data_IF_257648433055
#
_entry.id   IF_257648433055
#
_cell.length_a   1.000
_cell.length_b   1.000
_cell.length_c   1.000
_cell.angle_alpha   90.00
_cell.angle_beta   90.00
_cell.angle_gamma   90.00
#
_symmetry.space_group_name_H-M   'P 1'
#
loop_
_entity.id
_entity.type
_entity.pdbx_description
1 polymer ?
#
# COMPACT_ATOMS: atom_id res chain seq x y z
N UNK A 1 27.78 0.69 56.18
CA UNK A 1 26.49 1.45 56.04
C UNK A 1 25.36 1.75 54.84
N UNK A 2 24.39 0.88 55.38
CA UNK A 2 23.44 1.02 54.30
C UNK A 2 22.92 2.13 54.17
N UNK A 3 22.53 2.72 53.05
CA UNK A 3 21.08 3.91 53.07
C UNK A 3 20.05 3.41 52.21
N UNK A 4 18.37 3.09 53.34
CA UNK A 4 17.69 2.72 52.74
C UNK A 4 17.18 3.73 51.48
N UNK A 5 16.67 3.81 50.13
CA UNK A 5 16.13 4.33 49.57
C UNK A 5 14.66 3.07 49.06
N UNK A 6 13.63 4.16 49.47
CA UNK A 6 12.30 3.85 49.38
C UNK A 6 11.34 3.44 48.32
N UNK A 7 10.66 2.44 47.78
CA UNK A 7 9.82 3.02 46.83
C UNK A 7 8.83 2.31 47.51
N UNK A 8 6.96 2.38 46.94
CA UNK A 8 6.87 3.73 45.64
C UNK A 8 5.79 3.86 45.88
N UNK A 9 5.42 5.53 45.56
CA UNK A 9 3.60 5.82 46.00
C UNK A 9 3.00 5.36 44.36
N UNK A 10 2.03 5.18 45.19
CA UNK A 10 1.10 4.66 44.34
C UNK A 10 0.07 5.45 43.16
N UNK A 11 -0.32 5.50 41.89
CA UNK A 11 -0.65 6.03 41.24
C UNK A 11 -1.89 6.00 40.85
N UNK A 12 -2.75 6.51 41.72
CA UNK A 12 -4.80 7.11 41.56
C UNK A 12 -4.86 7.49 40.33
N UNK A 13 -5.62 6.80 39.05
CA UNK A 13 -6.16 7.21 38.02
C UNK A 13 -7.58 8.14 37.97
N UNK A 14 -7.61 8.70 37.70
CA UNK A 14 -9.08 9.65 37.35
C UNK A 14 -9.32 9.62 35.97
N UNK A 15 -10.46 8.77 35.86
CA UNK A 15 -11.66 8.42 35.21
C UNK A 15 -12.19 9.99 35.03
N UNK A 16 -12.46 10.65 33.53
CA UNK A 16 -13.50 11.98 33.81
C UNK A 16 -13.39 11.80 32.42
N UNK A 17 -14.82 11.16 31.61
CA UNK A 17 -15.40 11.35 30.97
C UNK A 17 -16.36 12.47 30.91
N UNK A 18 -16.04 13.29 30.22
CA UNK A 18 -17.07 15.02 30.14
C UNK A 18 -18.09 14.47 29.29
N UNK A 19 -19.33 14.96 29.59
CA UNK A 19 -20.99 14.41 28.29
C UNK A 19 -20.41 15.76 27.71
N UNK A 20 -20.77 14.82 26.20
CA UNK A 20 -21.47 15.77 24.87
C UNK A 20 -22.36 16.75 25.23
N UNK A 21 -22.21 18.14 25.04
CA UNK A 21 -23.45 18.99 25.01
C UNK A 21 -24.32 18.70 24.00
N UNK A 22 -25.96 18.72 24.83
CA UNK A 22 -27.29 18.66 23.82
C UNK A 22 -27.01 19.52 22.78
N UNK A 23 -27.09 18.72 21.06
CA UNK A 23 -27.49 19.26 19.94
C UNK A 23 -29.22 19.45 20.37
N UNK A 24 -29.57 20.61 20.58
CA UNK A 24 -30.61 21.74 20.58
C UNK A 24 -31.16 21.62 18.71
N UNK A 25 -32.22 20.43 18.59
CA UNK A 25 -32.84 20.80 17.85
C UNK A 25 -34.11 22.29 17.40
N UNK A 26 -33.59 22.66 16.49
CA UNK A 26 -34.16 24.39 16.05
C UNK A 26 -35.64 23.66 15.26
N UNK A 27 -36.65 24.01 15.75
CA UNK A 27 -38.20 23.98 14.78
C UNK A 27 -38.12 25.59 14.09
N UNK A 28 -38.38 24.95 12.66
CA UNK A 28 -39.13 25.63 11.79
C UNK A 28 -39.04 25.50 10.44
N UNK A 29 -40.03 24.45 9.90
CA UNK A 29 -40.38 25.17 9.22
C UNK A 29 -42.17 24.17 8.83
N UNK A 30 -43.28 25.03 9.28
CA UNK A 30 -44.33 24.34 8.75
C UNK A 30 -45.06 24.55 7.70
N UNK A 31 -45.92 24.12 6.96
CA UNK A 31 -46.71 24.10 5.56
C UNK A 31 -47.11 23.24 4.50
N UNK A 32 -47.71 22.92 3.92
CA UNK A 32 -48.87 21.78 4.86
C UNK A 32 -48.85 20.26 3.58
N UNK A 33 -49.27 19.18 4.56
CA UNK A 33 -49.34 17.61 3.99
C UNK A 33 -50.95 18.30 2.97
N UNK A 34 -50.86 18.13 1.70
CA UNK A 34 -51.81 17.99 0.92
C UNK A 34 -51.47 17.51 -0.75
N UNK A 35 -52.03 16.66 -1.23
CA UNK A 35 -51.43 16.09 -2.56
C UNK A 35 -50.08 15.02 -2.31
N UNK A 36 -50.06 13.54 -2.26
CA UNK A 36 -49.81 12.51 -3.14
C UNK A 36 -50.66 11.55 -2.25
N UNK A 37 -51.70 11.65 -2.77
CA UNK A 37 -52.28 10.07 -2.33
C UNK A 37 -52.88 9.15 -3.71
N UNK A 38 -52.22 9.54 -4.35
CA UNK A 38 -52.82 8.78 -6.10
C UNK A 38 -51.34 8.64 -6.68
N UNK A 39 -50.45 7.14 -6.48
CA UNK A 39 -49.97 6.78 -7.23
C UNK A 39 -49.14 5.37 -6.86
N UNK A 40 -49.91 4.77 -5.43
CA UNK A 40 -49.23 3.24 -5.27
C UNK A 40 -50.54 2.59 -5.24
N UNK A 41 -52.07 2.60 -5.94
CA UNK A 41 -52.76 1.94 -5.97
C UNK A 41 -52.83 0.92 -7.07
N UNK A 42 -52.34 1.28 -8.45
CA UNK A 42 -52.04 0.59 -9.71
C UNK A 42 -50.77 -0.03 -9.72
N UNK A 43 -50.72 -1.74 -9.34
CA UNK A 43 -49.44 -2.73 -9.65
C UNK A 43 -49.97 -3.58 -8.71
N UNK A 44 -51.67 -3.86 -8.49
CA UNK A 44 -51.95 -5.25 -8.45
C UNK A 44 -52.59 -5.78 -9.07
N UNK A 45 -52.14 -6.04 -10.37
CA UNK A 45 -52.54 -7.35 -11.38
C UNK A 45 -51.27 -7.92 -11.68
N UNK A 46 -51.26 -9.49 -10.77
CA UNK A 46 -50.72 -10.33 -11.69
C UNK A 46 -49.22 -10.59 -11.88
N UNK A 47 -47.94 -11.18 -11.29
CA UNK A 47 -47.66 -12.28 -11.15
C UNK A 47 -46.89 -12.81 -9.63
N UNK A 48 -47.44 -13.37 -9.16
CA UNK A 48 -47.03 -14.30 -8.24
C UNK A 48 -45.76 -15.64 -8.92
N UNK A 49 -44.53 -14.93 -8.64
CA UNK A 49 -43.44 -15.42 -9.10
C UNK A 49 -43.03 -15.97 -8.02
N UNK A 50 -42.74 -17.26 -8.23
CA UNK A 50 -42.88 -18.29 -7.29
C UNK A 50 -40.91 -18.26 -6.48
N UNK A 51 -41.05 -17.84 -5.59
CA UNK A 51 -39.49 -17.22 -5.05
C UNK A 51 -39.43 -18.86 -4.33
N UNK A 52 -39.53 -19.87 -4.53
CA UNK A 52 -39.47 -21.20 -4.10
C UNK A 52 -37.84 -21.87 -4.87
N UNK A 53 -38.27 -20.90 -6.11
CA UNK A 53 -36.70 -21.71 -6.92
C UNK A 53 -35.58 -21.50 -6.87
N UNK A 54 -35.45 -20.06 -6.33
CA UNK A 54 -34.32 -19.53 -6.48
C UNK A 54 -33.05 -20.12 -4.97
N UNK A 55 -33.78 -20.82 -3.92
CA UNK A 55 -33.06 -21.00 -3.11
C UNK A 55 -32.45 -22.38 -3.61
N UNK A 56 -32.27 -23.28 -4.15
CA UNK A 56 -31.55 -24.83 -5.03
C UNK A 56 -30.61 -24.62 -6.38
N UNK A 57 -30.01 -23.35 -6.31
CA UNK A 57 -29.13 -22.65 -7.03
C UNK A 57 -28.06 -23.04 -7.09
N UNK A 58 -27.36 -23.02 -5.45
CA UNK A 58 -26.03 -22.67 -5.03
C UNK A 58 -25.95 -24.22 -4.37
N UNK A 59 -26.76 -25.35 -5.06
CA UNK A 59 -26.17 -26.51 -4.48
C UNK A 59 -24.55 -26.43 -5.30
N UNK A 60 -23.53 -26.51 -4.90
CA UNK A 60 -21.85 -26.78 -4.99
C UNK A 60 -22.45 -28.46 -5.17
N UNK A 61 -23.09 -28.83 -6.52
CA UNK A 61 -22.99 -29.88 -6.78
C UNK A 61 -21.20 -30.61 -6.91
N UNK A 62 -20.98 -31.51 -5.89
CA UNK A 62 -19.34 -32.25 -6.05
C UNK A 62 -19.47 -32.89 -7.34
N UNK A 63 -18.94 -32.87 -8.46
CA UNK A 63 -18.93 -33.30 -9.40
C UNK A 63 -18.05 -34.14 -9.24
N UNK A 64 -17.86 -36.02 -9.05
CA UNK A 64 -17.39 -36.93 -8.86
C UNK A 64 -16.33 -36.59 -10.31
N UNK A 65 -15.52 -36.16 -9.87
CA UNK A 65 -13.96 -35.72 -11.11
C UNK A 65 -13.08 -37.42 -10.82
N UNK A 66 -13.94 -38.52 -11.58
CA UNK A 66 -13.05 -39.70 -10.79
C UNK A 66 -11.72 -39.41 -11.48
N UNK A 67 -10.93 -38.85 -10.98
CA UNK A 67 -9.25 -38.64 -11.44
C UNK A 67 -8.22 -39.44 -12.10
N UNK A 68 -8.53 -39.92 -12.99
CA UNK A 68 -7.34 -41.05 -13.45
C UNK A 68 -6.36 -40.92 -13.02
N UNK A 69 -5.73 -41.17 -11.82
CA UNK A 69 -4.45 -40.62 -11.44
C UNK A 69 -3.19 -41.82 -12.11
N UNK A 70 -3.04 -41.04 -13.15
CA UNK A 70 -1.56 -41.72 -14.21
C UNK A 70 0.01 -40.86 -13.03
N UNK A 71 0.11 -41.80 -12.70
CA UNK A 71 0.97 -41.53 -11.24
C UNK A 71 2.57 -40.59 -12.10
N UNK A 72 2.55 -39.68 -10.86
CA UNK A 72 3.94 -39.19 -11.13
C UNK A 72 3.66 -38.96 -9.15
N UNK A 73 4.41 -39.96 -8.63
CA UNK A 73 4.63 -39.71 -6.65
C UNK A 73 5.92 -39.17 -6.74
N UNK A 74 6.12 -38.29 -7.58
CA UNK A 74 7.04 -36.90 -7.10
C UNK A 74 6.84 -36.84 -5.45
N UNK A 75 7.71 -37.30 -4.83
CA UNK A 75 7.26 -36.45 -3.31
C UNK A 75 7.75 -35.67 -3.09
N UNK A 76 7.20 -33.85 -4.01
CA UNK A 76 7.53 -32.47 -3.77
C UNK A 76 7.15 -32.77 -2.31
N UNK A 77 7.81 -33.04 -1.26
CA UNK A 77 8.28 -32.62 0.35
C UNK A 77 9.29 -31.09 -0.87
N UNK A 78 8.16 -30.16 -0.23
CA UNK A 78 8.89 -28.67 -0.67
C UNK A 78 9.58 -29.03 1.02
N UNK A 79 10.98 -28.69 1.01
CA UNK A 79 11.00 -28.77 2.39
C UNK A 79 10.66 -27.51 3.26
N UNK A 80 10.01 -27.71 4.51
CA UNK A 80 9.58 -27.00 5.22
C UNK A 80 10.30 -25.98 5.62
N UNK A 81 10.02 -24.64 5.10
CA UNK A 81 10.78 -23.49 5.73
C UNK A 81 10.68 -23.36 7.10
N UNK A 82 12.22 -23.32 7.36
CA UNK A 82 12.31 -23.25 8.95
C UNK A 82 12.03 -21.45 9.65
N UNK A 83 11.90 -21.63 10.57
CA UNK A 83 12.04 -19.79 10.94
C UNK A 83 13.20 -19.20 11.09
N UNK A 84 13.34 -18.14 10.29
CA UNK A 84 14.67 -17.50 10.28
C UNK A 84 14.55 -15.86 10.27
N UNK A 85 15.64 -15.31 10.45
CA UNK A 85 15.74 -13.80 10.56
C UNK A 85 16.81 -13.52 8.92
N UNK A 86 16.65 -14.18 8.09
CA UNK A 86 17.66 -14.35 6.58
C UNK A 86 17.48 -13.36 5.41
N UNK A 87 17.88 -11.96 5.28
CA UNK A 87 17.50 -11.16 4.50
C UNK A 87 18.00 -11.72 3.31
N UNK A 88 17.31 -12.26 2.14
CA UNK A 88 17.28 -12.67 1.01
C UNK A 88 18.22 -11.32 0.05
N UNK A 89 17.53 -10.30 0.12
CA UNK A 89 18.18 -9.00 -0.44
C UNK A 89 18.72 -7.89 0.37
N UNK A 90 19.46 -8.27 0.57
CA UNK A 90 20.85 -7.43 1.90
C UNK A 90 21.58 -6.38 1.03
N UNK A 91 21.56 -6.37 -0.38
CA UNK A 91 22.11 -5.30 -1.57
C UNK A 91 21.17 -4.57 -1.66
N UNK A 92 19.87 -4.62 -1.96
CA UNK A 92 18.59 -3.61 -1.82
C UNK A 92 18.25 -3.09 -0.36
N UNK A 93 18.16 -3.65 0.54
CA UNK A 93 17.55 -3.35 1.73
C UNK A 93 18.75 -3.54 3.15
N UNK A 94 19.53 -3.62 3.28
CA UNK A 94 20.54 -3.95 4.55
C UNK A 94 19.82 -3.27 5.46
N UNK A 95 19.25 -2.59 5.82
CA UNK A 95 18.62 -2.04 6.88
C UNK A 95 17.22 -3.05 7.46
N UNK A 96 17.14 -4.45 6.58
CA UNK A 96 15.59 -4.87 6.55
C UNK A 96 15.66 -5.89 7.83
N UNK A 97 14.72 -6.19 8.62
CA UNK A 97 14.68 -7.21 9.78
C UNK A 97 14.19 -7.84 9.25
N UNK A 98 13.92 -9.43 8.79
CA UNK A 98 13.11 -10.23 7.91
C UNK A 98 12.71 -11.52 8.81
N UNK A 99 11.84 -11.17 9.23
CA UNK A 99 10.82 -12.48 10.24
C UNK A 99 10.34 -13.72 9.19
N UNK A 100 11.36 -14.85 8.65
CA UNK A 100 10.75 -15.47 8.12
C UNK A 100 9.64 -16.70 8.42
N UNK A 101 9.13 -16.95 8.14
CA UNK A 101 8.40 -17.98 8.91
C UNK A 101 7.70 -19.30 7.04
N UNK A 102 7.17 -20.74 7.43
CA UNK A 102 6.76 -21.07 6.56
C UNK A 102 5.58 -20.45 5.60
N UNK A 103 4.54 -19.27 6.22
CA UNK A 103 3.54 -18.66 5.40
C UNK A 103 4.36 -17.46 4.95
N UNK A 104 4.81 -17.08 5.42
CA UNK A 104 5.76 -15.63 5.05
C UNK A 104 7.25 -15.64 5.00
N UNK A 105 7.34 -15.15 3.99
CA UNK A 105 9.05 -14.34 4.23
C UNK A 105 8.76 -12.88 3.76
N UNK A 106 8.77 -11.93 4.37
CA UNK A 106 8.14 -10.86 4.45
C UNK A 106 9.68 -9.71 3.67
N UNK A 107 10.88 -10.32 3.57
CA UNK A 107 11.97 -9.76 2.09
C UNK A 107 11.87 -10.55 0.80
N UNK A 108 11.19 -11.75 0.73
CA UNK A 108 10.79 -12.72 -0.72
C UNK A 108 10.87 -11.12 -1.52
N UNK A 109 10.34 -10.12 -1.26
CA UNK A 109 10.16 -9.51 -2.53
C UNK A 109 10.77 -8.17 -2.63
N UNK A 110 11.28 -7.27 -3.52
CA UNK A 110 11.69 -5.98 -3.69
C UNK A 110 10.25 -4.78 -3.84
N UNK A 111 10.37 -3.87 -2.95
CA UNK A 111 9.70 -3.06 -2.93
C UNK A 111 9.89 -1.93 -3.48
N UNK A 112 9.55 -0.83 -4.01
CA UNK A 112 9.40 0.86 -4.99
C UNK A 112 8.56 1.55 -4.75
N UNK A 113 8.04 2.02 -3.58
CA UNK A 113 6.83 2.80 -3.28
C UNK A 113 7.41 4.00 -3.70
N UNK A 114 6.72 4.96 -4.34
CA UNK A 114 6.77 6.08 -4.82
C UNK A 114 5.43 7.58 -3.93
N UNK A 115 5.96 7.99 -2.71
CA UNK A 115 5.23 8.61 -2.50
C UNK A 115 5.30 10.23 -2.60
N UNK A 116 3.97 11.22 -2.55
CA UNK A 116 4.25 12.44 -3.31
C UNK A 116 2.77 13.20 -2.70
N UNK A 117 2.79 14.34 -3.59
CA UNK A 117 2.25 15.24 -3.39
C UNK A 117 1.21 15.30 -4.45
N UNK A 118 0.16 15.90 -4.49
CA UNK A 118 -0.84 15.93 -5.47
C UNK A 118 -0.28 17.17 -6.53
N UNK A 119 -0.03 16.63 -7.72
CA UNK A 119 0.21 17.92 -8.91
C UNK A 119 1.84 18.25 -8.60
N UNK A 120 2.65 17.21 -8.00
CA UNK A 120 4.25 17.22 -7.84
C UNK A 120 5.36 16.36 -9.15
N UNK A 121 4.56 15.98 -10.24
CA UNK A 121 4.83 15.62 -11.20
C UNK A 121 5.25 13.89 -10.69
N UNK A 122 4.26 13.50 -10.08
CA UNK A 122 4.53 12.19 -9.61
C UNK A 122 4.43 10.88 -10.47
N UNK A 123 3.51 11.21 -11.57
CA UNK A 123 3.11 10.58 -12.96
C UNK A 123 4.27 9.94 -13.81
N UNK A 124 4.91 11.67 -13.98
CA UNK A 124 6.62 11.56 -14.51
C UNK A 124 6.98 10.47 -14.47
N UNK A 125 7.78 10.50 -12.71
CA UNK A 125 8.49 9.74 -11.96
C UNK A 125 7.70 8.37 -12.40
N UNK A 126 6.49 7.97 -11.99
CA UNK A 126 6.24 6.69 -12.28
C UNK A 126 6.69 6.21 -13.58
N UNK A 127 6.32 7.09 -14.60
CA UNK A 127 6.70 6.39 -15.94
C UNK A 127 8.59 6.17 -15.74
N UNK A 128 9.41 7.53 -15.55
CA UNK A 128 10.14 6.87 -15.98
C UNK A 128 10.81 5.83 -15.05
N UNK A 129 9.92 5.39 -13.71
CA UNK A 129 10.97 4.29 -12.94
C UNK A 129 10.53 2.95 -13.94
N UNK A 130 9.11 2.88 -14.56
CA UNK A 130 9.18 2.37 -14.86
C UNK A 130 9.96 1.59 -16.75
N UNK A 131 10.48 2.40 -16.58
CA UNK A 131 11.76 2.15 -17.98
C UNK A 131 13.02 1.53 -17.22
N UNK A 132 13.50 1.53 -16.39
CA UNK A 132 14.32 0.90 -15.45
C UNK A 132 13.95 -1.08 -15.17
N UNK A 133 14.98 -1.53 -15.99
CA UNK A 133 15.03 -3.30 -16.34
C UNK A 133 14.54 -3.57 -14.81
N UNK A 134 13.24 -4.59 -15.07
CA UNK A 134 12.93 -5.27 -14.32
C UNK A 134 11.76 -4.69 -12.99
N UNK A 135 11.48 -3.30 -13.32
CA UNK A 135 10.94 -2.37 -12.62
C UNK A 135 9.09 -2.16 -13.06
N UNK A 136 8.47 -2.81 -12.04
CA UNK A 136 6.77 -2.43 -12.52
C UNK A 136 5.99 -1.64 -11.07
N UNK A 137 5.89 -0.49 -11.27
CA UNK A 137 5.12 0.38 -10.57
C UNK A 137 3.97 0.48 -10.96
N UNK A 138 2.68 0.59 -9.96
CA UNK A 138 1.22 1.09 -10.80
C UNK A 138 1.16 2.42 -10.41
N UNK A 139 0.24 2.75 -10.73
CA UNK A 139 -0.46 3.70 -10.94
C UNK A 139 -1.07 4.06 -9.27
N UNK A 140 -1.70 5.55 -8.92
CA UNK A 140 -2.64 5.60 -7.87
C UNK A 140 -3.65 4.51 -7.57
N UNK A 141 -3.71 4.15 -6.53
CA UNK A 141 -4.29 2.90 -5.40
C UNK A 141 -5.68 3.58 -4.34
N UNK A 142 -5.77 4.91 -3.98
CA UNK A 142 -6.88 5.51 -3.46
C UNK A 142 -6.29 5.24 -1.81
N UNK A 143 -5.21 5.47 -1.92
CA UNK A 143 -4.02 4.93 -0.36
C UNK A 143 -4.27 3.58 0.41
N UNK A 144 -4.60 2.77 -0.54
CA UNK A 144 -4.59 1.40 -0.11
C UNK A 144 -3.71 1.18 1.17
N UNK A 145 -1.93 1.67 1.12
CA UNK A 145 -1.51 1.37 2.32
C UNK A 145 -2.01 1.81 3.31
N UNK A 146 -2.47 2.69 3.43
CA UNK A 146 -3.08 3.61 4.86
C UNK A 146 -4.05 2.41 5.39
N UNK A 147 -5.04 1.88 4.27
CA UNK A 147 -6.07 1.00 4.62
C UNK A 147 -5.27 -0.78 5.13
N UNK A 148 -4.65 -0.70 4.28
CA UNK A 148 -4.01 -1.90 5.10
C UNK A 148 -3.30 -1.89 6.64
N UNK A 149 -2.96 -0.39 6.98
CA UNK A 149 -2.55 -0.36 8.12
C UNK A 149 -3.44 -0.05 9.54
N UNK A 150 -4.64 -0.28 8.80
CA UNK A 150 -6.02 -0.18 9.93
C UNK A 150 -6.23 -1.36 10.16
N UNK A 151 -6.26 -2.80 8.99
CA UNK A 151 -5.93 -4.05 9.06
C UNK A 151 -5.20 -4.47 10.42
N UNK A 152 -3.68 -4.08 9.85
CA UNK A 152 -2.98 -4.56 10.83
C UNK A 152 -3.08 -3.96 12.13
N UNK A 153 -3.80 -2.33 12.87
CA UNK A 153 -3.83 -1.97 14.01
C UNK A 153 -4.34 -2.34 14.89
N UNK A 154 -5.78 -4.23 14.29
CA UNK A 154 -6.14 -4.59 15.27
C UNK A 154 -4.99 -6.09 15.58
N UNK A 155 -3.67 -6.23 15.46
CA UNK A 155 -3.20 -7.00 15.95
C UNK A 155 -2.14 -6.02 16.79
N UNK A 156 -2.74 -4.95 17.08
CA UNK A 156 -1.66 -4.34 17.93
C UNK A 156 -2.16 -4.08 19.36
N UNK A 157 -1.30 -3.29 20.30
CA UNK A 157 -1.98 -2.78 21.50
C UNK A 157 -2.33 -3.66 22.66
N UNK A 158 -2.82 -3.50 23.95
CA UNK A 158 -2.87 -4.22 24.93
C UNK A 158 -3.99 -4.92 24.80
N UNK A 159 -5.20 -4.81 23.88
CA UNK A 159 -6.52 -5.83 23.17
C UNK A 159 -5.73 -7.05 22.27
N UNK A 160 -4.14 -6.77 21.64
CA UNK A 160 -3.59 -7.59 21.16
C UNK A 160 -2.42 -8.72 21.47
N UNK A 161 -2.35 -8.64 23.11
CA UNK A 161 -1.60 -9.05 24.11
C UNK A 161 -1.85 -10.31 24.02
N UNK A 162 -3.10 -10.98 23.77
CA UNK A 162 -3.43 -12.17 24.17
C UNK A 162 -3.18 -13.16 22.70
N UNK A 163 -2.71 -12.34 21.38
CA UNK A 163 -2.53 -13.04 19.89
C UNK A 163 -1.63 -13.10 19.85
N UNK A 164 -0.76 -12.13 20.26
CA UNK A 164 0.87 -12.58 20.36
C UNK A 164 1.62 -12.82 21.38
N UNK A 165 1.27 -12.81 22.92
CA UNK A 165 2.21 -13.71 23.48
C UNK A 165 1.27 -14.80 24.35
N UNK A 166 1.27 -16.04 23.37
CA UNK A 166 0.46 -17.53 24.02
C UNK A 166 1.45 -18.07 24.18
N UNK A 167 2.22 -17.99 25.22
CA UNK A 167 3.08 -19.01 25.79
C UNK A 167 2.67 -20.50 25.88
N UNK A 168 1.32 -20.73 25.15
CA UNK A 168 0.20 -22.33 25.18
C UNK A 168 0.18 -22.88 23.66
N UNK A 169 0.38 -24.17 23.82
CA UNK A 169 -0.18 -25.21 23.37
C UNK A 169 -1.60 -25.27 23.39
N UNK A 170 -2.30 -24.46 23.19
CA UNK A 170 -4.02 -24.30 23.64
C UNK A 170 -4.59 -23.49 22.98
N UNK A 171 -5.05 -24.48 22.00
CA UNK A 171 -6.51 -23.83 21.46
C UNK A 171 -7.80 -23.75 21.51
N UNK A 172 -7.82 -23.90 22.82
CA UNK A 172 -9.48 -24.56 23.81
C UNK A 172 -9.74 -22.92 23.63
N UNK A 173 -10.85 -22.21 23.35
CA UNK A 173 -11.59 -21.41 23.15
C UNK A 173 -12.23 -20.11 22.56
N UNK A 174 -12.73 -19.27 22.26
CA UNK A 174 -13.22 -18.33 21.39
C UNK A 174 -12.62 -17.46 21.00
N UNK A 175 -10.96 -17.54 21.54
CA UNK A 175 -9.92 -16.50 21.11
C UNK A 175 -8.57 -16.94 21.38
N UNK A 176 -8.46 -18.47 21.59
CA UNK A 176 -7.51 -19.27 21.66
C UNK A 176 -6.53 -19.22 20.29
N UNK A 177 -5.50 -19.52 20.10
CA UNK A 177 -4.79 -19.59 19.06
C UNK A 177 -3.11 -19.96 19.40
N UNK A 178 -2.18 -20.31 18.61
CA UNK A 178 -1.11 -20.27 19.01
C UNK A 178 -0.18 -18.68 18.68
N UNK A 179 0.27 -18.41 19.26
CA UNK A 179 1.41 -16.83 18.62
C UNK A 179 1.38 -16.93 17.30
N UNK A 180 1.43 -15.64 17.57
CA UNK A 180 1.64 -14.95 15.73
C UNK A 180 2.57 -14.68 15.33
N UNK A 181 3.31 -15.38 14.76
CA UNK A 181 4.80 -14.84 14.18
C UNK A 181 5.08 -13.21 13.94
N UNK A 182 5.59 -12.88 14.43
CA UNK A 182 6.24 -11.45 13.83
C UNK A 182 6.41 -11.14 12.30
N UNK A 183 5.70 -10.21 11.83
CA UNK A 183 6.08 -10.06 10.70
C UNK A 183 4.84 -10.75 9.75
N UNK A 184 4.14 -11.81 10.34
CA UNK A 184 3.35 -12.98 9.76
C UNK A 184 2.09 -12.08 8.80
N UNK A 185 1.56 -10.54 9.06
CA UNK A 185 0.67 -10.01 8.39
C UNK A 185 1.58 -9.48 7.29
N UNK A 186 2.77 -9.17 6.84
CA UNK A 186 3.56 -8.39 5.71
C UNK A 186 3.28 -8.77 4.50
N UNK A 187 3.09 -10.63 4.22
CA UNK A 187 3.27 -11.07 2.97
C UNK A 187 1.11 -10.80 2.59
N UNK A 188 0.13 -10.60 3.76
CA UNK A 188 -1.07 -10.69 3.20
C UNK A 188 -0.59 -9.04 2.95
N UNK A 189 -0.36 -8.17 3.52
CA UNK A 189 -0.54 -6.68 2.68
C UNK A 189 0.08 -6.34 1.53
N UNK A 190 1.69 -6.99 1.87
CA UNK A 190 2.26 -6.80 0.02
C UNK A 190 1.35 -7.56 -0.65
N UNK A 191 0.81 -8.69 -0.62
CA UNK A 191 -0.46 -8.92 -1.54
C UNK A 191 -1.35 -8.78 -1.97
N UNK A 192 -1.77 -7.52 -1.08
CA UNK A 192 -2.99 -6.35 -2.00
C UNK A 192 -2.18 -5.45 -2.72
N UNK A 193 -0.82 -4.84 -2.84
CA UNK A 193 0.07 -4.28 -3.76
C UNK A 193 0.06 -4.64 -4.47
N UNK A 194 0.41 -6.30 -5.12
CA UNK A 194 0.45 -7.17 -5.92
C UNK A 194 -0.71 -7.01 -6.87
N UNK A 195 -2.20 -7.19 -6.14
CA UNK A 195 -2.96 -7.50 -6.77
C UNK A 195 -3.22 -6.47 -7.24
N UNK A 196 -2.95 -5.15 -6.60
CA UNK A 196 -3.40 -4.14 -7.56
C UNK A 196 -2.36 -3.20 -8.63
N UNK A 197 -1.37 -4.76 -8.64
CA UNK A 197 -0.12 -4.22 -9.93
C UNK A 197 0.00 -5.53 -10.27
N UNK A 198 -1.19 -5.96 -11.06
CA UNK A 198 -1.11 -7.21 -11.92
C UNK A 198 -0.05 -7.44 -13.07
N UNK A 199 0.69 -8.38 -13.30
CA UNK A 199 1.37 -8.44 -14.27
C UNK A 199 0.63 -8.38 -15.99
N UNK A 200 1.49 -7.67 -16.94
CA UNK A 200 0.55 -7.21 -18.19
C UNK A 200 0.03 -8.54 -18.38
N UNK A 201 -1.37 -8.26 -19.34
CA UNK A 201 -2.25 -9.07 -19.54
C UNK A 201 -1.77 -10.32 -20.63
N UNK A 202 -0.43 -9.97 -21.22
CA UNK A 202 0.09 -10.97 -22.78
C UNK A 202 0.73 -11.83 -21.54
N UNK A 203 1.57 -11.74 -20.22
CA UNK A 203 1.71 -12.44 -19.34
C UNK A 203 1.04 -13.62 -18.82
N UNK A 204 -0.01 -12.93 -18.34
CA UNK A 204 -1.46 -13.15 -17.47
C UNK A 204 -1.94 -14.65 -18.80
N UNK A 205 -1.92 -14.38 -19.92
CA UNK A 205 -2.29 -15.03 -20.71
C UNK A 205 -1.56 -16.56 -20.72
N UNK A 206 0.23 -16.19 -20.95
CA UNK A 206 0.76 -17.61 -21.25
C UNK A 206 1.04 -18.11 -19.85
N UNK A 207 0.53 -17.77 -18.43
CA UNK A 207 1.02 -18.85 -17.50
C UNK A 207 0.53 -20.28 -17.54
N UNK A 208 -1.09 -20.50 -18.68
CA UNK A 208 -1.12 -21.61 -18.76
C UNK A 208 -0.71 -22.45 -19.64
N UNK A 209 0.11 -22.06 -20.52
CA UNK A 209 1.20 -22.48 -21.97
C UNK A 209 2.23 -23.06 -21.20
N UNK A 210 2.61 -24.53 -21.34
CA UNK A 210 3.89 -25.47 -20.91
C UNK A 210 4.96 -25.09 -21.62
N UNK A 211 5.96 -24.80 -20.35
CA UNK A 211 7.16 -23.87 -20.43
C UNK A 211 7.39 -22.60 -20.17
N UNK A 212 5.89 -21.70 -19.76
CA UNK A 212 6.30 -20.44 -19.52
C UNK A 212 6.11 -20.53 -17.64
N UNK A 213 6.27 -19.54 -17.26
CA UNK A 213 6.87 -19.03 -15.92
C UNK A 213 5.53 -19.03 -15.34
N UNK A 214 5.07 -19.32 -14.59
CA UNK A 214 4.38 -18.92 -13.51
C UNK A 214 4.07 -17.07 -12.83
N UNK A 215 3.21 -17.02 -12.58
CA UNK A 215 2.79 -15.44 -12.02
C UNK A 215 3.61 -15.31 -11.12
N UNK A 216 4.33 -16.23 -10.09
CA UNK A 216 4.89 -16.12 -9.20
C UNK A 216 6.70 -15.82 -9.37
N UNK A 217 6.99 -16.54 -10.31
CA UNK A 217 7.79 -17.03 -11.01
C UNK A 217 8.63 -15.60 -12.06
N UNK A 218 7.67 -15.27 -12.46
CA UNK A 218 7.50 -13.42 -13.89
C UNK A 218 8.00 -12.88 -13.07
N UNK A 219 7.13 -12.44 -11.20
CA UNK A 219 7.64 -11.68 -10.40
C UNK A 219 8.62 -11.27 -9.70
N UNK A 220 9.30 -12.96 -9.43
CA UNK A 220 10.47 -12.93 -8.44
C UNK A 220 11.56 -12.22 -8.95
N UNK A 221 11.58 -11.36 -9.90
CA UNK A 221 13.25 -10.77 -9.95
C UNK A 221 12.89 -9.30 -9.95
N UNK A 222 11.68 -9.23 -10.40
CA UNK A 222 10.73 -7.63 -10.69
C UNK A 222 11.06 -6.74 -8.90
N UNK A 223 11.28 -5.56 -9.11
CA UNK A 223 10.93 -4.94 -7.97
C UNK A 223 9.52 -4.44 -8.66
N UNK A 224 8.61 -4.34 -7.98
CA UNK A 224 7.29 -3.95 -7.57
C UNK A 224 7.05 -3.17 -6.84
N UNK A 225 6.00 -2.56 -7.39
CA UNK A 225 5.71 -0.82 -6.49
C UNK A 225 4.46 -0.26 -6.69
N UNK A 226 4.19 0.99 -6.14
CA UNK A 226 3.21 1.34 -6.23
C UNK A 226 3.41 3.18 -6.29
N UNK A 227 2.47 3.95 -6.66
CA UNK A 227 2.63 5.51 -7.09
C UNK A 227 1.40 5.86 -6.02
N UNK A 228 1.65 7.33 -4.84
CA UNK A 228 0.19 7.79 -4.39
C UNK A 228 0.74 9.01 -4.27
N UNK A 229 -0.70 9.67 -4.17
CA UNK A 229 -0.50 10.59 -4.11
C UNK A 229 -1.45 11.42 -2.46
N UNK A 230 -1.56 10.17 -1.97
CA UNK A 230 -2.57 10.19 -0.73
C UNK A 230 -2.14 9.62 0.18
N UNK A 231 -0.68 9.08 0.83
CA UNK A 231 0.14 8.72 1.99
C UNK A 231 -0.56 9.52 3.13
N UNK A 232 -0.23 10.67 3.05
CA UNK A 232 -0.15 11.49 4.41
C UNK A 232 -2.10 11.88 4.49
N UNK A 233 -3.10 11.20 4.23
CA UNK A 233 -4.36 11.11 4.24
C UNK A 233 -4.66 10.62 5.19
N UNK A 234 -3.97 9.52 5.76
CA UNK A 234 -4.26 8.62 6.47
C UNK A 234 -4.63 9.30 8.27
N UNK A 235 -5.52 8.42 9.10
CA UNK A 235 -5.28 9.08 10.05
C UNK A 235 -4.19 8.58 11.33
N UNK A 236 -3.04 8.59 10.63
CA UNK A 236 -1.91 8.14 11.33
C UNK A 236 -0.85 9.14 11.63
N UNK A 237 0.45 9.14 12.51
CA UNK A 237 1.27 10.16 12.87
C UNK A 237 2.40 9.93 11.78
N UNK A 238 3.76 10.23 11.27
CA UNK A 238 4.36 9.91 10.69
C UNK A 238 5.07 8.80 11.50
N UNK A 239 5.53 8.82 12.59
CA UNK A 239 5.88 7.78 13.37
C UNK A 239 5.40 6.27 12.68
N UNK A 240 4.09 6.04 13.02
CA UNK A 240 3.24 5.37 12.83
C UNK A 240 3.26 4.88 11.34
N UNK A 241 3.50 5.62 10.26
CA UNK A 241 3.09 5.66 9.25
C UNK A 241 4.58 4.78 8.60
N UNK A 242 5.77 5.33 9.25
CA UNK A 242 7.22 4.80 9.13
C UNK A 242 7.13 3.75 9.50
N UNK A 243 7.32 3.10 10.38
CA UNK A 243 6.98 1.92 11.43
C UNK A 243 6.26 0.79 10.73
N UNK A 244 5.57 1.26 10.11
CA UNK A 244 4.27 0.37 9.16
C UNK A 244 4.97 0.14 8.04
N UNK A 245 5.84 1.18 7.49
CA UNK A 245 6.57 0.94 6.19
C UNK A 245 7.97 -0.02 6.55
N UNK A 246 8.51 0.12 7.77
CA UNK A 246 9.49 -0.73 7.83
C UNK A 246 9.25 -2.09 8.37
N UNK A 247 7.90 -2.09 9.21
CA UNK A 247 7.43 -3.56 9.52
C UNK A 247 7.32 -4.55 8.19
N UNK A 248 5.68 -4.36 7.84
CA UNK A 248 5.67 -4.74 6.81
C UNK A 248 6.04 -4.40 5.14
N UNK A 249 6.83 -3.71 5.06
CA UNK A 249 7.73 -3.86 3.84
C UNK A 249 8.80 -3.56 4.04
N UNK A 250 9.75 -4.32 4.99
CA UNK A 250 11.21 -4.16 5.46
C UNK A 250 12.29 -4.06 4.12
N UNK A 251 11.79 -4.83 3.04
CA UNK A 251 12.52 -4.80 2.26
C UNK A 251 11.90 -3.93 0.50
N UNK A 252 11.69 -2.64 1.40
CA UNK A 252 11.28 -1.31 -0.03
C UNK A 252 12.26 -0.61 0.28
N UNK A 253 12.05 0.69 -0.94
CA UNK A 253 12.40 1.63 -1.11
C UNK A 253 11.76 2.80 -1.26
N UNK A 254 11.63 3.75 -0.76
CA UNK A 254 10.80 4.88 -0.79
C UNK A 254 11.44 6.35 -1.66
N UNK A 255 10.77 6.34 -2.57
CA UNK A 255 11.02 7.77 -3.22
C UNK A 255 9.97 8.85 -2.92
N UNK A 256 10.33 9.94 -1.85
CA UNK A 256 9.35 10.76 -1.55
C UNK A 256 9.78 12.21 -2.73
N UNK A 257 8.63 12.68 -3.23
CA UNK A 257 8.01 13.36 -3.59
C UNK A 257 7.53 14.45 -3.87
N UNK A 258 8.28 15.91 -3.54
CA UNK A 258 7.46 17.15 -3.06
C UNK A 258 7.77 18.15 -4.07
N UNK A 259 7.18 19.38 -4.09
CA UNK A 259 7.12 20.38 -5.10
C UNK A 259 7.20 21.45 -3.71
N UNK A 260 8.20 22.19 -3.94
CA UNK A 260 8.66 23.26 -2.50
C UNK A 260 7.56 24.50 -3.09
N UNK A 261 7.83 24.83 -4.67
CA UNK A 261 6.89 25.73 -5.45
C UNK A 261 5.53 25.47 -5.35
N UNK A 262 5.06 26.00 -3.99
CA UNK A 262 3.58 25.36 -3.82
C UNK A 262 2.57 26.39 -3.92
N UNK A 263 3.15 27.52 -5.11
CA UNK A 263 2.16 28.44 -5.73
C UNK A 263 1.75 28.05 -7.13
N UNK A 264 2.84 27.55 -7.80
CA UNK A 264 2.80 26.63 -9.28
C UNK A 264 2.16 25.29 -8.99
N UNK A 265 2.54 24.49 -7.56
CA UNK A 265 1.39 23.59 -7.14
C UNK A 265 -0.41 23.83 -7.19
N UNK A 266 -0.56 24.83 -6.20
CA UNK A 266 -1.87 25.46 -6.32
C UNK A 266 -2.68 25.49 -7.48
N UNK A 267 -1.67 26.39 -8.96
CA UNK A 267 -1.70 26.89 -9.40
C UNK A 267 -2.37 25.76 -10.51
N UNK A 268 -1.51 24.63 -10.53
CA UNK A 268 -1.86 23.27 -11.17
C UNK A 268 -3.16 22.59 -10.73
N UNK A 269 -3.27 22.90 -9.31
CA UNK A 269 -4.48 22.20 -8.97
C UNK A 269 -5.56 22.77 -9.44
N UNK A 270 -5.76 24.48 -9.08
CA UNK A 270 -6.39 24.71 -9.78
C UNK A 270 -7.76 24.86 -10.83
N UNK A 271 -6.55 24.77 -11.91
CA UNK A 271 -6.45 24.42 -13.29
C UNK A 271 -7.26 23.11 -13.40
N UNK A 272 -6.63 22.06 -12.61
CA UNK A 272 -7.32 21.03 -12.61
C UNK A 272 -8.69 20.14 -12.31
N UNK A 273 -8.38 20.78 -11.26
CA UNK A 273 -9.94 20.56 -10.09
C UNK A 273 -10.73 21.71 -9.69
N UNK A 274 -11.57 22.25 -10.94
CA UNK A 274 -11.81 23.90 -11.24
C UNK A 274 -12.94 23.86 -10.12
N UNK A 275 -13.39 23.04 -8.97
CA UNK A 275 -14.54 23.22 -7.80
C UNK A 275 -13.99 23.32 -6.44
N UNK A 276 -12.43 22.41 -6.40
CA UNK A 276 -12.00 21.74 -5.26
C UNK A 276 -11.35 22.85 -4.44
N UNK A 277 -11.11 24.07 -4.86
CA UNK A 277 -9.88 24.97 -4.08
C UNK A 277 -10.28 26.40 -4.22
N UNK A 278 -9.92 27.12 -3.04
CA UNK A 278 -10.70 28.30 -2.14
C UNK A 278 -9.40 29.11 -1.25
N UNK A 279 -8.70 29.53 -1.60
CA UNK A 279 -7.54 30.64 -1.14
C UNK A 279 -6.75 29.82 -0.18
N UNK A 280 -5.99 30.89 0.60
CA UNK A 280 -4.76 30.47 1.58
C UNK A 280 -4.77 29.45 2.80
N UNK A 281 -6.45 28.92 2.79
CA UNK A 281 -6.47 27.40 3.21
C UNK A 281 -5.56 26.27 2.58
N UNK A 282 -5.76 26.41 1.10
CA UNK A 282 -4.95 25.33 0.51
C UNK A 282 -3.33 25.48 0.11
N UNK A 283 -2.98 26.96 0.87
CA UNK A 283 -1.07 27.01 0.71
C UNK A 283 -0.73 26.04 2.04
N UNK A 284 -1.23 26.18 3.49
CA UNK A 284 -1.35 25.80 4.43
C UNK A 284 -1.66 24.29 4.51
N UNK A 285 -2.60 23.89 3.90
CA UNK A 285 -2.60 22.26 3.27
C UNK A 285 -1.77 21.55 3.07
N UNK A 286 -0.62 21.93 1.53
CA UNK A 286 -0.14 21.59 0.65
C UNK A 286 1.43 21.29 1.31
N UNK A 287 1.81 22.20 2.39
CA UNK A 287 3.29 22.85 2.94
C UNK A 287 2.74 21.56 4.56
N UNK A 288 1.34 21.38 4.80
CA UNK A 288 1.46 20.12 5.68
C UNK A 288 1.72 19.26 5.06
N UNK A 289 1.66 18.48 4.10
CA UNK A 289 1.23 17.53 3.18
C UNK A 289 2.99 17.64 3.09
N UNK A 290 3.47 18.19 2.44
CA UNK A 290 4.95 18.38 2.18
C UNK A 290 5.67 17.90 3.04
N UNK A 291 5.56 18.58 4.12
CA UNK A 291 6.15 18.54 5.58
C UNK A 291 6.27 16.86 6.10
N UNK A 292 4.59 16.58 6.40
CA UNK A 292 4.41 15.06 6.78
C UNK A 292 5.08 14.06 5.78
N UNK A 293 5.59 14.21 4.77
CA UNK A 293 6.24 13.22 3.49
C UNK A 293 7.49 13.84 3.98
N UNK A 294 8.43 14.80 3.86
CA UNK A 294 9.72 15.03 4.33
C UNK A 294 9.54 14.25 5.89
N UNK A 295 9.35 14.27 6.56
CA UNK A 295 9.53 13.82 8.36
C UNK A 295 9.43 12.27 8.05
N UNK A 296 8.26 12.17 7.02
CA UNK A 296 8.17 10.15 6.85
C UNK A 296 9.87 10.46 6.45
N UNK A 297 10.27 10.25 5.32
CA UNK A 297 11.50 10.49 4.53
C UNK A 297 12.59 10.11 5.36
N UNK A 298 12.75 11.62 6.67
CA UNK A 298 13.64 11.36 7.52
C UNK A 298 13.62 10.43 8.54
N UNK A 299 12.84 10.03 9.03
CA UNK A 299 12.11 9.06 9.89
C UNK A 299 12.25 7.60 9.43
N UNK A 300 11.96 7.35 7.76
CA UNK A 300 12.73 6.52 7.63
C UNK A 300 14.15 5.91 7.07
N UNK A 301 14.78 7.00 7.29
CA UNK A 301 16.52 7.35 7.12
C UNK A 301 16.71 7.21 5.58
N UNK A 302 18.09 7.65 5.66
CA UNK A 302 18.88 7.22 4.01
C UNK A 302 18.58 6.18 3.21
N UNK A 303 18.68 5.26 4.20
CA UNK A 303 19.20 3.43 3.27
C UNK A 303 17.86 3.33 2.63
N UNK A 304 16.40 3.35 3.08
CA UNK A 304 15.49 3.13 2.74
C UNK A 304 14.78 4.13 2.07
N UNK A 305 14.81 5.62 2.40
CA UNK A 305 14.07 6.47 1.87
C UNK A 305 15.10 7.49 0.86
N UNK A 306 14.54 7.88 0.02
CA UNK A 306 14.82 9.42 -0.75
C UNK A 306 14.27 10.29 -1.24
N UNK A 307 14.69 11.80 -0.45
CA UNK A 307 13.30 12.71 -0.74
C UNK A 307 13.69 13.41 -2.13
N UNK A 308 13.12 13.82 -2.73
CA UNK A 308 13.53 14.83 -4.07
C UNK A 308 12.17 15.85 -4.01
N UNK A 309 12.48 16.48 -4.79
CA UNK A 309 11.94 17.81 -5.18
C UNK A 309 11.60 18.27 -6.75
N UNK A 310 10.66 18.32 -7.25
CA UNK A 310 9.90 18.53 -8.74
C UNK A 310 10.66 19.78 -8.77
N UNK A 311 10.59 20.53 -8.47
CA UNK A 311 11.39 21.78 -9.05
C UNK A 311 13.06 21.52 -9.25
N UNK A 312 13.55 20.95 -8.64
CA UNK A 312 15.05 20.63 -8.70
C UNK A 312 15.23 19.64 -10.10
N UNK A 313 14.29 18.33 -10.02
CA UNK A 313 14.11 17.34 -10.83
C UNK A 313 13.86 18.00 -12.19
N UNK A 314 13.35 18.65 -12.45
CA UNK A 314 12.55 19.07 -13.60
C UNK A 314 13.35 19.88 -14.62
N UNK A 315 14.64 20.55 -13.95
CA UNK A 315 15.52 21.50 -14.45
C UNK A 315 16.54 20.10 -14.69
N UNK A 316 16.81 19.10 -13.87
CA UNK A 316 18.16 18.36 -13.87
C UNK A 316 17.70 17.23 -13.74
N UNK A 317 18.03 16.60 -15.44
CA UNK A 317 17.39 15.00 -15.23
C UNK A 317 18.92 14.21 -14.00
N UNK A 318 20.41 14.78 -13.82
CA UNK A 318 20.82 14.09 -13.15
C UNK A 318 20.47 13.85 -11.67
N UNK A 319 19.31 14.68 -11.26
CA UNK A 319 18.90 14.64 -9.55
C UNK A 319 17.96 13.08 -10.20
N UNK A 320 17.38 12.42 -11.07
CA UNK A 320 16.86 11.14 -11.29
C UNK A 320 17.83 10.17 -11.22
N UNK A 321 19.00 10.68 -11.82
CA UNK A 321 20.20 9.73 -12.36
C UNK A 321 20.74 9.41 -10.73
N UNK A 322 20.84 10.59 -10.32
CA UNK A 322 21.74 10.19 -8.54
C UNK A 322 20.35 9.25 -7.97
N UNK A 323 18.95 9.16 -8.20
CA UNK A 323 17.99 8.17 -7.42
C UNK A 323 18.16 6.69 -8.30
N UNK A 324 18.58 6.85 -9.28
CA UNK A 324 18.29 5.57 -10.42
C UNK A 324 20.00 4.82 -9.82
N UNK A 325 20.96 5.56 -9.28
CA UNK A 325 22.39 5.19 -8.77
C UNK A 325 21.65 4.07 -7.43
N UNK A 326 20.94 5.25 -6.58
CA UNK A 326 20.83 5.13 -5.33
C UNK A 326 20.41 3.92 -5.04
N UNK A 327 18.98 3.97 -5.62
CA UNK A 327 18.34 2.32 -5.83
C UNK A 327 19.67 1.19 -6.59
N UNK A 328 20.95 1.57 -7.40
CA UNK A 328 21.53 0.01 -6.90
C UNK A 328 20.90 -0.05 -8.88
N UNK A 329 21.25 0.51 -9.46
CA UNK A 329 21.30 0.40 -10.72
C UNK A 329 22.37 0.99 -11.35
N UNK A 330 23.34 0.15 -12.53
CA UNK A 330 24.18 0.79 -12.61
C UNK A 330 24.18 0.75 -14.52
N UNK A 331 24.85 1.80 -14.91
CA UNK A 331 24.86 2.32 -16.45
C UNK A 331 23.23 2.40 -17.07
N UNK A 332 22.59 2.77 -16.09
CA UNK A 332 21.71 3.17 -16.46
C UNK A 332 21.56 4.71 -16.21
N UNK A 333 21.02 5.50 -17.04
CA UNK A 333 20.97 6.94 -17.05
C UNK A 333 19.99 7.31 -18.19
N UNK A 334 19.07 8.20 -17.42
CA UNK A 334 18.12 9.23 -17.99
C UNK A 334 18.26 9.95 -19.14
N UNK A 335 18.67 10.22 -20.14
CA UNK A 335 18.74 11.00 -21.78
C UNK A 335 17.90 12.52 -21.10
N UNK A 336 16.45 12.53 -20.52
CA UNK A 336 15.98 13.30 -20.19
C UNK A 336 14.85 13.15 -19.63
N UNK A 337 14.11 13.92 -19.78
CA UNK A 337 12.73 14.15 -18.27
C UNK A 337 11.28 13.95 -19.37
N UNK A 338 10.69 12.70 -19.08
CA UNK A 338 9.25 12.67 -19.54
C UNK A 338 8.27 13.48 -19.69
N UNK A 339 7.19 14.08 -20.29
CA UNK A 339 5.97 15.08 -20.04
C UNK A 339 5.32 14.55 -20.02
N UNK A 340 4.57 13.28 -18.89
CA UNK A 340 3.39 12.92 -18.84
C UNK A 340 2.68 13.76 -17.91
N UNK A 341 1.21 14.02 -19.01
CA UNK A 341 0.35 15.15 -18.42
C UNK A 341 0.63 16.67 -19.03
N UNK A 342 1.39 16.62 -19.48
CA UNK A 342 1.62 18.20 -19.68
C UNK A 342 0.02 18.93 -20.26
N UNK A 343 -0.34 18.11 -21.43
CA UNK A 343 -1.47 18.74 -21.35
C UNK A 343 -3.17 17.90 -21.12
N UNK A 344 -2.62 17.62 -20.07
CA UNK A 344 -4.12 16.68 -19.12
C UNK A 344 -3.93 15.98 -19.20
N UNK A 345 -4.70 14.93 -19.50
CA UNK A 345 -4.39 13.19 -19.38
C UNK A 345 -3.53 12.65 -20.55
N UNK A 346 -3.67 13.09 -21.45
CA UNK A 346 -2.31 12.70 -22.44
C UNK A 346 -1.41 12.36 -21.87
N UNK A 347 -0.96 10.82 -22.73
CA UNK A 347 0.76 9.92 -22.94
C UNK A 347 1.16 10.69 -23.57
N UNK A 348 2.40 11.03 -23.29
CA UNK A 348 3.68 11.54 -24.01
C UNK A 348 4.20 10.13 -25.06
N UNK A 349 3.73 11.05 -26.36
CA UNK A 349 4.16 10.52 -27.84
C UNK A 349 5.68 10.06 -27.81
N UNK A 350 6.47 10.69 -27.12
CA UNK A 350 8.01 9.83 -26.87
C UNK A 350 7.59 9.08 -25.95
N UNK A 351 8.01 7.60 -26.86
CA UNK A 351 8.46 6.56 -25.72
C UNK A 351 9.41 5.62 -25.90
N UNK A 352 10.01 6.43 -26.41
CA UNK A 352 11.42 5.47 -26.14
C UNK A 352 13.06 6.17 -25.38
N UNK A 353 12.54 5.97 -24.20
CA UNK A 353 14.11 6.45 -23.51
C UNK A 353 14.91 5.16 -23.20
N UNK A 354 15.86 4.68 -24.02
CA UNK A 354 16.58 3.69 -23.91
C UNK A 354 17.64 4.04 -22.72
N UNK A 355 17.14 3.37 -21.77
CA UNK A 355 17.82 3.48 -20.52
C UNK A 355 19.94 3.09 -20.61
N UNK A 356 20.05 2.97 -21.85
CA UNK A 356 21.20 2.51 -22.11
C UNK A 356 20.99 0.72 -22.57
N UNK A 357 21.91 0.18 -23.44
CA UNK A 357 22.21 -1.59 -23.45
C UNK A 357 22.49 -1.73 -22.74
N UNK A 358 23.50 -1.64 -21.93
CA UNK A 358 24.05 -2.24 -20.31
C UNK A 358 23.34 -1.62 -19.14
N UNK A 359 22.27 -1.20 -19.27
CA UNK A 359 21.77 -0.97 -17.89
C UNK A 359 20.84 -2.16 -17.48
N UNK A 360 21.84 -2.21 -15.85
CA UNK A 360 21.51 -3.45 -15.14
C UNK A 360 21.44 -3.04 -13.40
N UNK A 361 20.74 -3.61 -13.06
CA UNK A 361 20.75 -3.64 -11.61
C UNK A 361 21.22 -4.38 -10.94
N UNK A 362 22.34 -4.02 -10.12
CA UNK A 362 23.61 -4.83 -9.16
C UNK A 362 23.26 -4.90 -8.25
N UNK A 363 21.89 -6.77 -7.80
CA UNK A 363 22.22 -6.80 -6.15
C UNK A 363 21.54 -8.23 -6.21
N UNK A 364 22.38 -9.51 -7.25
CA UNK A 364 22.29 -10.47 -6.99
C UNK A 364 23.72 -10.99 -6.71
#
# INVERSE_FOLDING_TARGET
MMNQMNSPGGFSSPNKYSPLPNMQQSSAWRIPILIFSICVAIVSLATVVDLSHFVDSFSCQEKDVEEKALGRNENITKPFMSFNSTNPNSNWCPYAVCHNSPICGPCNRRYLLLLATARSGSTTLLKMFNFLPNVRISGENSNEIYLASKLVSNFKGENAVPLLDQNFDRTEGAYFHNAIPPQSMSCPIQSIINTLNPAPQHVQQMVNVTGNPSLGEYDTDRILGVKTIRFQKGDWSVKEASEFLREYFPCSRVVVNIRSDVESQLKSMSNTFKNDHKGADDTDKILKMNNFLIHVAEELGSDMAKLIDMNDWTQNVDVLNEVVQWLGYRECKYAGIVHENAEGYGRDHETNHDMGKNCHYIGN
#
